data_IF_146304925747
#
_entry.id   IF_146304925747
#
_cell.length_a   1.000
_cell.length_b   1.000
_cell.length_c   1.000
_cell.angle_alpha   90.00
_cell.angle_beta   90.00
_cell.angle_gamma   90.00
#
_symmetry.space_group_name_H-M   'P 1'
#
loop_
_entity.id
_entity.type
_entity.pdbx_description
1 polymer ?
#
# COMPACT_ATOMS: atom_id res chain seq x y z
N UNK A 1 5.89 -19.20 -26.58
CA UNK A 1 5.78 -17.84 -25.64
C UNK A 1 7.67 -17.84 -24.94
N UNK A 2 8.29 -16.33 -25.03
CA UNK A 2 9.34 -16.79 -24.47
C UNK A 2 8.97 -16.21 -22.73
N UNK A 3 9.75 -16.77 -22.06
CA UNK A 3 9.88 -15.91 -20.08
C UNK A 3 10.54 -15.53 -20.55
N UNK A 4 11.59 -14.39 -19.93
CA UNK A 4 12.82 -13.72 -19.35
C UNK A 4 12.44 -13.80 -18.01
N UNK A 5 14.06 -14.86 -17.55
CA UNK A 5 13.79 -14.05 -15.88
C UNK A 5 15.34 -13.85 -16.12
N UNK A 6 14.81 -12.52 -14.94
CA UNK A 6 16.28 -11.54 -14.55
C UNK A 6 16.62 -11.73 -12.95
N UNK A 7 17.49 -12.15 -12.79
CA UNK A 7 18.06 -12.26 -11.13
C UNK A 7 18.20 -10.37 -10.75
N UNK A 8 17.13 -10.35 -9.45
CA UNK A 8 16.89 -8.95 -9.36
C UNK A 8 18.35 -9.06 -8.53
N UNK A 9 19.37 -7.76 -8.45
CA UNK A 9 20.74 -7.68 -8.03
C UNK A 9 20.45 -7.57 -6.91
N UNK A 10 21.51 -8.21 -5.88
CA UNK A 10 21.79 -8.59 -4.49
C UNK A 10 21.92 -7.31 -3.88
N UNK A 11 21.17 -6.19 -4.03
CA UNK A 11 21.39 -4.62 -3.67
C UNK A 11 20.13 -4.69 -2.22
N UNK A 12 19.86 -5.66 -2.15
CA UNK A 12 18.64 -4.77 -1.16
C UNK A 12 19.42 -5.45 0.34
N UNK A 13 18.87 -4.15 0.77
CA UNK A 13 19.86 -3.60 2.32
C UNK A 13 19.48 -5.47 3.12
N UNK A 14 20.60 -5.88 3.25
CA UNK A 14 20.29 -6.95 4.01
C UNK A 14 19.93 -7.02 5.64
N UNK A 15 19.76 -5.95 6.03
CA UNK A 15 19.21 -5.28 7.29
C UNK A 15 17.86 -4.96 7.12
N UNK A 16 17.55 -4.65 6.08
CA UNK A 16 16.10 -4.22 5.41
C UNK A 16 15.20 -5.63 5.26
N UNK A 17 15.08 -6.56 6.15
CA UNK A 17 14.85 -7.95 5.34
C UNK A 17 13.27 -7.53 4.69
N UNK A 18 13.28 -8.24 3.87
CA UNK A 18 11.01 -8.09 3.34
C UNK A 18 9.91 -8.42 4.08
N UNK A 19 9.65 -7.08 4.75
CA UNK A 19 8.45 -7.77 5.50
C UNK A 19 7.81 -8.57 5.07
N UNK A 20 7.43 -9.89 6.53
CA UNK A 20 7.35 -11.18 6.29
C UNK A 20 5.84 -11.18 6.02
N UNK A 21 5.41 -11.67 5.16
CA UNK A 21 3.89 -11.95 4.71
C UNK A 21 2.75 -12.13 5.95
N UNK A 22 3.80 -12.88 6.85
CA UNK A 22 2.83 -13.20 8.45
C UNK A 22 2.44 -11.55 8.80
N UNK A 23 3.27 -10.38 8.87
CA UNK A 23 3.16 -9.05 9.10
C UNK A 23 2.37 -8.38 7.81
N UNK A 24 1.68 -8.48 7.29
CA UNK A 24 1.13 -7.58 6.47
C UNK A 24 -0.32 -6.89 6.53
N UNK A 25 -0.53 -5.75 5.84
CA UNK A 25 -1.43 -5.11 6.14
C UNK A 25 -2.11 -4.66 4.90
N UNK A 26 -3.34 -4.07 5.35
CA UNK A 26 -4.16 -4.11 3.77
C UNK A 26 -4.65 -2.38 4.43
N UNK A 27 -3.96 -1.46 3.03
CA UNK A 27 -4.40 0.21 3.26
C UNK A 27 -5.29 -0.12 2.03
N UNK A 28 -6.57 0.43 2.66
CA UNK A 28 -7.69 0.77 1.76
C UNK A 28 -8.00 2.51 1.44
N UNK A 29 -7.93 2.88 0.18
CA UNK A 29 -8.59 4.75 0.13
C UNK A 29 -9.62 4.57 -0.65
N UNK A 30 -10.46 5.03 -0.36
CA UNK A 30 -11.39 5.58 -0.85
C UNK A 30 -11.64 6.88 -1.05
N UNK A 31 -12.38 7.01 -2.43
CA UNK A 31 -12.90 9.02 -2.13
C UNK A 31 -13.02 9.16 -4.08
N UNK A 32 -13.60 10.52 -4.06
CA UNK A 32 -13.65 10.57 -5.19
C UNK A 32 -12.17 10.72 -5.86
N UNK A 33 -12.33 10.77 -7.13
CA UNK A 33 -11.24 10.30 -8.17
C UNK A 33 -10.27 11.65 -7.73
N UNK A 34 -9.08 12.20 -7.89
CA UNK A 34 -8.49 12.65 -8.07
C UNK A 34 -7.20 12.24 -8.93
N UNK A 35 -6.29 13.14 -9.15
CA UNK A 35 -4.76 12.55 -9.96
C UNK A 35 -4.29 12.92 -8.64
N UNK A 36 -2.91 11.66 -8.72
CA UNK A 36 -2.30 11.53 -7.93
C UNK A 36 -2.36 10.51 -6.39
N UNK A 37 -3.69 10.38 -6.30
CA UNK A 37 -3.94 9.53 -5.43
C UNK A 37 -2.81 8.55 -5.30
N UNK A 38 -2.73 7.26 -6.08
CA UNK A 38 -1.96 6.19 -6.09
C UNK A 38 -0.72 6.33 -5.90
N UNK A 39 0.08 7.89 -6.53
CA UNK A 39 1.21 8.17 -6.28
C UNK A 39 1.58 8.48 -5.21
N UNK A 40 0.89 9.42 -4.49
CA UNK A 40 1.28 9.72 -2.96
C UNK A 40 1.07 8.73 -1.76
N UNK A 41 -0.10 7.98 -1.97
CA UNK A 41 0.31 6.71 -1.30
C UNK A 41 1.19 5.97 -1.25
N UNK A 42 1.72 5.51 -2.42
CA UNK A 42 2.97 4.69 -2.99
C UNK A 42 4.13 5.31 -2.26
N UNK A 43 4.09 6.57 -2.83
CA UNK A 43 5.69 7.37 -2.28
C UNK A 43 5.29 7.67 -0.73
N UNK A 44 4.60 7.44 0.26
CA UNK A 44 4.57 7.85 1.39
C UNK A 44 5.18 5.64 1.65
N UNK A 45 4.72 4.55 0.87
CA UNK A 45 5.24 3.71 1.71
C UNK A 45 6.86 3.50 1.60
N UNK A 46 7.07 4.34 0.18
CA UNK A 46 8.07 4.03 -0.40
C UNK A 46 9.56 5.10 0.39
N UNK A 47 9.04 5.91 1.31
CA UNK A 47 9.58 7.05 2.10
C UNK A 47 9.64 6.00 3.41
N UNK A 48 9.06 4.89 3.57
CA UNK A 48 9.57 4.33 4.82
C UNK A 48 9.94 3.02 4.57
N UNK A 49 10.44 2.78 3.36
CA UNK A 49 10.88 0.89 2.77
C UNK A 49 9.35 0.18 3.07
N UNK A 50 8.49 0.54 3.28
CA UNK A 50 7.40 -0.65 2.97
C UNK A 50 7.17 -1.16 2.05
N UNK A 51 7.58 -2.23 1.88
CA UNK A 51 6.88 -3.26 0.72
C UNK A 51 5.53 -2.83 0.18
N UNK A 52 5.41 -2.77 -1.08
CA UNK A 52 4.06 -3.13 -1.55
C UNK A 52 3.54 -4.43 -2.77
N UNK A 53 2.95 -5.57 -1.54
CA UNK A 53 2.87 -6.91 -2.48
C UNK A 53 1.87 -7.22 -3.28
N UNK A 54 0.74 -6.30 -2.98
CA UNK A 54 -0.31 -6.13 -4.59
C UNK A 54 -1.15 -5.32 -4.18
N UNK A 55 -1.66 -4.69 -5.48
CA UNK A 55 -2.43 -3.50 -5.38
C UNK A 55 -3.67 -3.63 -6.33
N UNK A 56 -4.80 -3.27 -6.12
CA UNK A 56 -6.14 -3.48 -6.65
C UNK A 56 -6.52 -2.14 -7.16
N UNK A 57 -7.16 -1.34 -8.06
CA UNK A 57 -7.78 -0.46 -7.89
C UNK A 57 -9.12 -0.37 -8.71
N UNK A 58 -10.15 0.21 -8.09
CA UNK A 58 -11.64 0.17 -8.80
C UNK A 58 -12.23 1.17 -9.00
N UNK A 59 -12.90 1.96 -9.49
CA UNK A 59 -14.00 3.09 -9.73
C UNK A 59 -15.09 1.93 -9.53
N UNK A 60 -16.17 2.68 -8.49
CA UNK A 60 -17.21 1.85 -8.12
C UNK A 60 -18.82 3.41 -7.54
N UNK A 61 -19.65 2.53 -7.99
CA UNK A 61 -21.20 3.71 -7.52
C UNK A 61 -21.87 3.83 -8.81
N UNK A 62 -22.51 4.39 -8.90
CA UNK A 62 -23.91 5.04 -9.76
C UNK A 62 -23.20 6.28 -11.16
N UNK A 63 -23.84 6.38 -12.12
CA UNK A 63 -23.57 7.24 -12.91
C UNK A 63 -23.53 8.89 -13.02
N UNK A 64 -22.65 9.63 -12.24
CA UNK A 64 -22.73 10.93 -11.48
C UNK A 64 -22.01 11.49 -10.09
N UNK A 65 -21.62 10.05 -9.50
CA UNK A 65 -21.25 9.76 -8.51
C UNK A 65 -20.09 8.60 -8.29
N UNK A 66 -19.15 8.61 -9.10
CA UNK A 66 -18.45 7.28 -9.08
C UNK A 66 -16.91 7.63 -7.63
N UNK A 67 -16.97 6.20 -7.49
CA UNK A 67 -16.20 6.36 -5.90
C UNK A 67 -14.76 5.15 -6.46
N UNK A 68 -13.93 6.26 -6.55
CA UNK A 68 -12.65 5.54 -6.24
C UNK A 68 -12.15 4.59 -4.93
N UNK A 69 -11.75 3.32 -5.44
CA UNK A 69 -11.35 2.94 -4.73
C UNK A 69 -9.78 1.98 -4.80
N UNK A 70 -8.87 2.34 -3.72
CA UNK A 70 -8.01 1.49 -3.86
C UNK A 70 -7.58 0.24 -2.74
N UNK A 71 -6.86 -0.79 -3.10
CA UNK A 71 -6.37 -1.57 -1.87
C UNK A 71 -5.57 -2.13 -2.17
N UNK A 72 -4.37 -2.07 -1.16
CA UNK A 72 -3.19 -2.44 -1.12
C UNK A 72 -2.73 -2.91 -0.10
N UNK A 73 -1.90 -4.24 -0.50
CA UNK A 73 -1.44 -4.97 0.66
C UNK A 73 0.01 -4.43 0.65
N UNK A 74 0.47 -4.28 2.02
CA UNK A 74 1.61 -3.73 2.13
C UNK A 74 2.25 -4.95 3.42
N UNK A 75 3.91 -4.92 3.18
CA UNK A 75 4.54 -5.87 4.64
C UNK A 75 5.52 -4.90 5.01
N UNK A 76 5.26 -4.27 6.10
CA UNK A 76 6.24 -3.27 6.46
C UNK A 76 7.56 -4.44 7.16
N UNK A 77 8.57 -3.35 7.08
CA UNK A 77 10.00 -4.14 7.65
C UNK A 77 9.50 -4.18 9.25
N UNK A 78 10.62 -5.10 9.57
CA UNK A 78 10.82 -5.32 10.93
C UNK A 78 11.26 -3.98 11.39
N UNK A 79 10.20 -3.47 12.77
CA UNK A 79 10.85 -2.10 13.14
C UNK A 79 10.55 -0.89 12.63
N UNK A 80 9.38 -0.71 11.89
CA UNK A 80 8.33 -0.14 11.67
C UNK A 80 7.51 0.59 12.60
N UNK A 81 7.44 1.92 12.90
CA UNK A 81 6.51 2.30 14.04
C UNK A 81 5.64 3.00 13.07
N UNK A 82 4.24 1.47 13.45
CA UNK A 82 3.01 1.48 12.97
C UNK A 82 2.18 2.73 13.01
N UNK A 83 2.49 3.16 14.36
CA UNK A 83 1.71 4.63 14.76
C UNK A 83 2.06 5.51 13.92
N UNK A 84 3.37 5.60 13.83
CA UNK A 84 3.77 7.07 12.68
C UNK A 84 3.37 6.60 11.17
N UNK A 85 3.24 5.62 10.93
CA UNK A 85 2.69 5.17 9.43
C UNK A 85 1.04 5.71 9.16
N UNK A 86 0.65 5.12 10.83
CA UNK A 86 -1.19 5.70 10.96
C UNK A 86 -1.42 7.03 11.25
N UNK A 87 -0.60 8.23 11.45
CA UNK A 87 -0.62 9.18 11.36
C UNK A 87 -0.29 10.01 9.89
N UNK A 88 0.21 9.49 9.36
CA UNK A 88 1.26 10.01 8.11
C UNK A 88 -0.43 9.51 6.75
N UNK A 89 -0.74 8.56 7.25
CA UNK A 89 -1.98 7.90 6.12
C UNK A 89 -2.96 9.12 6.71
N UNK A 90 -3.11 8.96 8.31
CA UNK A 90 -4.19 10.21 8.12
C UNK A 90 -3.74 11.38 7.97
N UNK A 91 -2.39 12.42 7.72
CA UNK A 91 -2.89 13.55 7.56
C UNK A 91 -3.36 12.96 5.75
N UNK A 92 -2.84 12.66 4.82
CA UNK A 92 -2.81 12.01 3.60
C UNK A 92 -4.47 12.06 3.30
N UNK A 93 -5.28 11.21 4.09
CA UNK A 93 -6.29 11.40 4.30
C UNK A 93 -7.04 12.41 4.25
N UNK A 94 -6.55 13.72 4.83
CA UNK A 94 -6.97 15.21 4.87
C UNK A 94 -6.76 15.82 3.73
N UNK A 95 -5.27 15.64 3.10
CA UNK A 95 -4.39 16.23 1.66
C UNK A 95 -5.23 15.98 0.54
N UNK A 96 -5.51 14.84 0.58
CA UNK A 96 -6.39 14.31 -0.83
C UNK A 96 -8.04 14.26 -0.68
N UNK A 97 -8.78 14.48 0.82
CA UNK A 97 -10.07 14.51 0.71
C UNK A 97 -10.32 13.19 0.43
N UNK A 98 -9.76 11.98 1.42
CA UNK A 98 -10.28 10.56 0.69
C UNK A 98 -10.43 9.53 2.27
N UNK A 99 -10.97 9.08 2.65
CA UNK A 99 -10.73 7.74 3.33
C UNK A 99 -9.83 7.14 3.19
N UNK A 100 -8.78 6.88 4.18
CA UNK A 100 -7.60 5.86 4.20
C UNK A 100 -7.59 4.94 5.22
N UNK A 101 -7.75 3.99 5.44
CA UNK A 101 -7.59 3.04 6.92
C UNK A 101 -6.43 2.10 6.30
N UNK A 102 -6.06 1.38 7.65
CA UNK A 102 -5.01 0.03 7.58
C UNK A 102 -5.52 -0.46 8.81
N UNK A 103 -5.31 -1.83 8.23
CA UNK A 103 -5.14 -2.93 9.31
C UNK A 103 -4.49 -4.50 8.66
N UNK A 104 -4.26 -4.65 9.90
CA UNK A 104 -3.23 -6.24 10.23
C UNK A 104 -4.56 -7.12 9.52
N UNK A 105 -3.82 -8.22 8.52
CA UNK A 105 -4.43 -8.98 7.83
C UNK A 105 -3.90 -10.27 7.71
N UNK A 106 -4.58 -11.35 8.30
CA UNK A 106 -3.67 -12.96 8.98
C UNK A 106 -3.73 -13.53 7.29
N UNK A 107 -2.94 -13.76 6.93
CA UNK A 107 -2.82 -15.41 5.79
C UNK A 107 -2.89 -16.52 6.25
N UNK A 108 -4.24 -17.08 6.29
CA UNK A 108 -4.45 -18.42 6.66
C UNK A 108 -4.17 -18.89 5.11
N UNK A 109 -3.12 -19.81 5.46
CA UNK A 109 -2.37 -21.00 4.52
C UNK A 109 -3.50 -21.94 4.88
N UNK A 110 -4.45 -22.24 3.68
CA UNK A 110 -4.81 -23.17 3.58
C UNK A 110 -4.35 -24.18 3.14
#
# INVERSE_FOLDING_TARGET
>A
IAVFLRELPDTADPAAGPGSPADAYLVRVMGADRPGIVFRVAEEMTRRRVNITDVETRVTGEDGTPVYVMLMEVAPPPGTDMGELESELARLSTELAVEISIRQIEYTAL
#
